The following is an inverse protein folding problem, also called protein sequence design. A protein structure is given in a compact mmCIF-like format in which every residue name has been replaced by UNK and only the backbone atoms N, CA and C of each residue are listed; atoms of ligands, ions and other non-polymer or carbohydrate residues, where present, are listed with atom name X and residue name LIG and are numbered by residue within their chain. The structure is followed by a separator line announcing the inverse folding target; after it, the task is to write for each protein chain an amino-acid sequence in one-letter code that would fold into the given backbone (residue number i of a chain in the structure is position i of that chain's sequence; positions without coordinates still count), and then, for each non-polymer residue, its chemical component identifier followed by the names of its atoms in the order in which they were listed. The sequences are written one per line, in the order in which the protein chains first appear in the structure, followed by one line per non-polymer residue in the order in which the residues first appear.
data_IF_149549712040
#
_entry.id   IF_149549712040
#
_cell.length_a   1.000
_cell.length_b   1.000
_cell.length_c   1.000
_cell.angle_alpha   90.00
_cell.angle_beta   90.00
_cell.angle_gamma   90.00
#
_symmetry.space_group_name_H-M   'P 1'
#
loop_
_entity.id
_entity.type
_entity.pdbx_description
1 polymer ?
#
# COMPACT_ATOMS: atom_id res chain seq x y z
N UNK A 1 54.66 30.46 -4.51
CA UNK A 1 53.68 30.47 -3.36
C UNK A 1 52.87 30.41 -3.88
N UNK A 2 52.38 29.22 -4.66
CA UNK A 2 51.17 28.31 -5.66
C UNK A 2 52.23 27.23 -6.27
N UNK A 3 51.83 26.53 -5.38
CA UNK A 3 51.88 24.81 -5.63
C UNK A 3 51.85 23.93 -4.76
N UNK A 4 50.92 24.49 -3.84
CA UNK A 4 50.80 22.81 -2.52
C UNK A 4 49.78 22.73 -1.63
N UNK A 5 48.70 23.48 -2.88
CA UNK A 5 47.29 22.67 -3.01
C UNK A 5 46.08 22.37 -3.40
N UNK A 6 47.17 21.19 -4.41
CA UNK A 6 46.84 20.09 -5.04
C UNK A 6 46.42 18.91 -4.97
N UNK A 7 47.20 18.74 -3.58
CA UNK A 7 47.58 17.00 -3.27
C UNK A 7 46.46 16.22 -2.41
N UNK A 8 45.64 17.14 -1.40
CA UNK A 8 44.59 16.85 -0.37
C UNK A 8 42.74 16.71 -0.73
N UNK A 9 42.89 16.58 -2.09
CA UNK A 9 41.41 16.60 -2.69
C UNK A 9 40.69 15.25 -3.63
N UNK A 10 42.02 14.22 -3.75
CA UNK A 10 41.74 12.69 -4.23
C UNK A 10 41.29 11.42 -3.66
N UNK A 11 41.61 11.88 -2.08
CA UNK A 11 41.63 10.26 -1.29
C UNK A 11 39.94 10.29 -0.38
N UNK A 12 39.20 11.32 -1.20
CA UNK A 12 37.97 10.78 -0.06
C UNK A 12 36.98 9.82 -1.26
N UNK A 13 37.38 9.52 -2.19
CA UNK A 13 36.54 8.58 -2.72
C UNK A 13 36.76 7.16 -3.20
N UNK A 14 36.89 6.60 -2.51
CA UNK A 14 36.88 5.25 -2.12
C UNK A 14 36.44 4.24 -0.43
N UNK A 15 35.40 4.72 -0.03
CA UNK A 15 34.97 3.73 0.80
C UNK A 15 33.55 3.46 0.57
N UNK A 16 33.15 2.66 0.06
CA UNK A 16 31.74 1.55 0.49
C UNK A 16 31.42 1.55 1.75
N UNK A 17 31.55 2.08 3.00
CA UNK A 17 31.32 2.16 4.26
C UNK A 17 30.18 0.89 4.05
N UNK A 18 30.38 -0.02 4.61
CA UNK A 18 29.42 -1.11 5.21
C UNK A 18 28.88 -0.77 6.14
N UNK A 19 27.50 0.16 6.22
CA UNK A 19 26.74 0.84 6.87
C UNK A 19 26.29 -0.27 8.08
N UNK A 20 26.65 -1.47 7.95
CA UNK A 20 26.39 -2.60 9.59
C UNK A 20 27.37 -2.36 10.51
N UNK A 21 28.53 -1.48 10.39
CA UNK A 21 29.96 -1.90 11.21
C UNK A 21 30.12 -1.18 11.91
N UNK A 22 29.76 0.53 11.83
CA UNK A 22 29.69 1.55 12.93
C UNK A 22 28.59 1.71 13.80
N UNK A 23 27.36 1.14 13.32
CA UNK A 23 26.38 1.11 14.38
C UNK A 23 26.18 0.25 15.38
N UNK A 24 27.04 -0.85 15.76
CA UNK A 24 27.11 -1.83 16.55
C UNK A 24 28.11 -1.06 17.55
N UNK A 25 28.76 -0.31 17.68
CA UNK A 25 29.41 -0.02 18.74
C UNK A 25 28.35 1.23 19.59
N UNK A 26 27.25 1.84 19.03
CA UNK A 26 26.39 2.60 19.94
C UNK A 26 25.34 1.44 20.00
N UNK A 27 25.22 1.78 22.12
CA UNK A 27 23.36 0.98 22.74
C UNK A 27 22.97 1.75 22.28
N UNK A 28 22.52 2.80 21.44
CA UNK A 28 21.38 3.76 21.18
C UNK A 28 21.39 4.99 19.94
N UNK A 29 20.65 4.57 19.14
CA UNK A 29 20.97 5.27 17.72
C UNK A 29 19.62 5.98 17.47
N UNK A 30 19.69 7.29 16.81
CA UNK A 30 18.49 8.18 16.50
C UNK A 30 18.51 7.69 15.50
N UNK A 31 16.77 7.28 14.94
CA UNK A 31 16.82 7.55 13.69
C UNK A 31 16.34 7.89 12.82
N UNK A 32 16.63 8.90 11.68
CA UNK A 32 15.84 10.40 11.31
C UNK A 32 14.62 9.60 10.35
N UNK A 33 13.86 10.62 9.76
CA UNK A 33 13.08 10.01 9.00
C UNK A 33 13.55 9.82 7.21
N UNK A 34 13.01 8.84 6.58
CA UNK A 34 13.72 8.12 5.57
C UNK A 34 14.18 9.14 4.36
N UNK A 35 13.55 10.49 4.21
CA UNK A 35 14.40 11.14 3.47
C UNK A 35 15.42 11.61 3.63
N UNK A 36 16.14 11.55 4.85
CA UNK A 36 17.27 12.46 5.41
C UNK A 36 18.03 10.67 6.01
N UNK A 37 17.69 9.43 5.76
CA UNK A 37 18.50 8.40 5.63
C UNK A 37 19.73 7.91 4.98
N UNK A 38 20.84 8.48 5.57
CA UNK A 38 21.67 7.90 4.91
C UNK A 38 22.92 7.50 5.56
N UNK A 39 23.49 6.26 5.32
CA UNK A 39 23.52 5.45 4.38
C UNK A 39 22.33 4.72 4.64
N UNK A 40 21.32 3.94 3.32
CA UNK A 40 19.99 3.33 3.57
C UNK A 40 20.35 1.68 4.11
N UNK A 41 19.40 1.25 5.00
CA UNK A 41 20.19 -0.20 4.97
C UNK A 41 19.41 -1.07 4.33
N UNK A 42 20.00 -2.11 4.42
CA UNK A 42 19.60 -3.27 3.45
C UNK A 42 18.21 -3.59 3.68
N UNK A 43 17.39 -3.86 4.93
CA UNK A 43 16.12 -4.42 5.62
C UNK A 43 15.00 -3.14 5.03
N UNK A 44 15.10 -2.19 3.84
CA UNK A 44 14.03 -1.19 2.99
C UNK A 44 13.31 -2.42 2.55
N UNK A 45 11.76 -2.24 2.99
CA UNK A 45 10.52 -2.41 1.74
C UNK A 45 11.24 -1.77 0.01
N UNK A 46 10.87 -2.85 -0.74
CA UNK A 46 10.13 -3.84 -0.73
C UNK A 46 10.54 -5.48 -0.58
N UNK A 47 11.75 -5.35 0.74
CA UNK A 47 12.32 -6.44 0.74
C UNK A 47 11.66 -7.30 2.17
N UNK A 48 11.88 -8.52 1.87
CA UNK A 48 10.95 -9.47 2.74
C UNK A 48 12.53 -10.61 3.67
N UNK A 49 12.20 -10.85 4.54
CA UNK A 49 13.36 -12.00 5.34
C UNK A 49 13.81 -13.23 4.56
N UNK A 50 14.67 -13.17 4.09
CA UNK A 50 15.35 -14.64 2.84
C UNK A 50 14.78 -15.91 3.60
N UNK A 51 14.96 -16.12 5.02
CA UNK A 51 14.34 -17.16 5.75
C UNK A 51 12.68 -17.42 5.69
N UNK A 52 12.21 -16.12 5.45
CA UNK A 52 10.45 -16.56 5.16
C UNK A 52 10.43 -16.83 3.94
N UNK A 53 10.68 -16.24 2.91
CA UNK A 53 10.47 -16.46 1.96
C UNK A 53 9.78 -17.46 0.67
N UNK A 54 10.85 -18.27 1.35
CA UNK A 54 10.30 -19.66 0.50
C UNK A 54 8.96 -19.79 0.62
N UNK A 55 8.65 -19.89 2.41
CA UNK A 55 7.35 -20.14 2.48
C UNK A 55 6.07 -19.16 1.76
N UNK A 56 6.05 -18.17 2.15
CA UNK A 56 5.68 -16.88 1.63
C UNK A 56 5.11 -16.77 0.70
N UNK A 57 6.20 -17.07 -0.14
CA UNK A 57 6.03 -17.06 -1.74
C UNK A 57 5.00 -18.11 -2.26
N UNK A 58 4.85 -19.14 -1.45
CA UNK A 58 3.73 -20.46 -1.70
C UNK A 58 2.19 -20.05 -1.53
N UNK A 59 2.44 -18.90 -0.18
CA UNK A 59 0.40 -18.94 0.05
C UNK A 59 0.15 -17.34 0.14
N UNK A 60 1.35 -16.16 -0.38
CA UNK A 60 0.49 -15.36 -0.69
C UNK A 60 1.27 -14.50 -1.56
N UNK A 61 0.31 -14.20 -2.45
CA UNK A 61 0.69 -13.37 -3.94
C UNK A 61 1.80 -12.34 -4.06
N UNK A 62 1.56 -11.59 -2.80
CA UNK A 62 2.75 -10.00 -2.25
C UNK A 62 3.70 -10.24 -1.12
N UNK A 63 4.23 -10.76 -1.11
CA UNK A 63 5.62 -11.00 -0.09
C UNK A 63 5.63 -9.99 1.22
N UNK A 64 6.28 -8.54 0.17
CA UNK A 64 6.37 -7.62 0.67
C UNK A 64 5.32 -6.69 1.39
N UNK A 65 4.09 -6.30 0.82
CA UNK A 65 2.86 -6.28 1.94
C UNK A 65 2.42 -7.11 2.55
N UNK A 66 2.37 -8.76 3.03
CA UNK A 66 2.34 -9.68 3.94
C UNK A 66 3.58 -8.75 5.29
N UNK A 67 5.06 -8.70 5.02
CA UNK A 67 6.11 -8.65 5.69
C UNK A 67 5.48 -7.11 6.58
N UNK A 68 5.04 -5.98 5.64
CA UNK A 68 4.78 -4.71 6.29
C UNK A 68 3.72 -4.90 7.25
N UNK A 69 2.43 -5.59 6.85
CA UNK A 69 1.47 -5.94 7.67
C UNK A 69 1.57 -6.19 9.17
N UNK A 70 2.57 -7.48 8.92
CA UNK A 70 2.85 -8.33 10.32
C UNK A 70 3.30 -6.74 11.54
N UNK A 71 4.25 -5.88 10.79
CA UNK A 71 4.66 -4.81 11.70
C UNK A 71 3.72 -3.75 12.35
N UNK A 72 2.84 -3.37 11.30
CA UNK A 72 1.46 -2.78 10.82
C UNK A 72 0.53 -3.05 12.41
N UNK A 73 0.35 -4.67 12.16
CA UNK A 73 -0.69 -5.47 12.82
C UNK A 73 -0.22 -5.15 14.45
N UNK A 74 1.07 -5.01 14.79
CA UNK A 74 1.70 -4.81 16.18
C UNK A 74 1.73 -3.55 16.43
N UNK A 75 1.56 -2.69 15.91
CA UNK A 75 1.77 -1.21 16.43
C UNK A 75 0.21 -0.92 16.05
N UNK A 76 -0.72 -1.77 15.38
CA UNK A 76 -1.63 -1.52 16.08
C UNK A 76 -2.58 -1.73 17.04
N UNK A 77 -2.07 -2.65 17.58
CA UNK A 77 -2.54 -3.45 18.72
C UNK A 77 -3.10 -1.72 20.19
N UNK A 78 -4.55 -2.05 19.89
CA UNK A 78 -5.41 -0.82 20.42
C UNK A 78 -5.52 -0.70 21.55
N UNK A 79 -5.30 0.19 22.89
CA UNK A 79 -5.81 -0.11 23.99
C UNK A 79 -7.41 -0.63 24.37
N UNK A 80 -7.69 -1.00 25.87
CA UNK A 80 -8.98 -1.76 25.54
C UNK A 80 -10.04 -0.57 25.37
N UNK A 81 -10.05 0.39 26.05
CA UNK A 81 -10.34 1.90 25.88
C UNK A 81 -11.08 2.08 24.05
N UNK A 82 -10.10 1.98 23.37
CA UNK A 82 -10.07 2.36 22.03
C UNK A 82 -10.72 1.30 21.12
N UNK A 83 -10.40 0.09 21.60
CA UNK A 83 -10.93 -1.17 20.65
C UNK A 83 -12.40 -1.24 21.65
N UNK A 84 -13.08 -0.60 22.92
CA UNK A 84 -14.22 -0.68 22.80
C UNK A 84 -15.13 0.81 22.02
N UNK A 85 -14.43 1.27 21.83
CA UNK A 85 -15.12 2.36 21.30
C UNK A 85 -15.15 1.92 19.42
N UNK A 86 -13.97 1.71 19.06
CA UNK A 86 -14.05 0.69 18.12
C UNK A 86 -15.16 -0.27 17.32
N UNK A 87 -15.33 -1.42 18.49
CA UNK A 87 -16.56 -1.93 18.24
C UNK A 87 -17.90 -1.42 19.39
N UNK A 88 -17.88 -0.74 19.22
CA UNK A 88 -19.46 -0.03 19.46
C UNK A 88 -19.51 0.94 18.53
N UNK A 89 -18.65 1.64 17.72
CA UNK A 89 -18.92 1.67 16.74
C UNK A 89 -19.48 1.44 15.50
N UNK A 90 -18.73 -0.23 15.07
CA UNK A 90 -19.14 -1.07 14.10
C UNK A 90 -20.75 -2.05 14.61
N UNK A 91 -21.01 -1.84 15.74
CA UNK A 91 -22.14 -1.97 16.27
C UNK A 91 -23.08 -0.92 15.97
N UNK A 92 -23.01 0.12 15.76
CA UNK A 92 -23.76 1.30 15.65
C UNK A 92 -24.07 1.12 14.27
N UNK A 93 -22.86 1.28 13.65
CA UNK A 93 -23.04 1.43 12.21
C UNK A 93 -23.66 -0.06 11.53
N UNK A 94 -23.84 -0.89 12.39
CA UNK A 94 -24.37 -2.36 11.53
C UNK A 94 -23.58 -3.15 10.59
N UNK A 95 -21.83 -3.03 11.10
CA UNK A 95 -21.22 -3.62 10.04
C UNK A 95 -21.43 -5.36 10.41
N UNK A 96 -21.57 -5.39 9.16
CA UNK A 96 -21.35 -6.94 9.02
C UNK A 96 -22.13 -8.20 7.58
N UNK A 97 -21.62 -9.41 7.72
CA UNK A 97 -21.77 -9.85 6.46
C UNK A 97 -20.69 -9.69 5.39
N UNK A 98 -20.77 -9.71 3.86
CA UNK A 98 -19.98 -9.56 3.16
C UNK A 98 -19.90 -8.08 2.53
N UNK A 99 -19.01 -6.85 2.75
CA UNK A 99 -18.92 -5.41 2.73
C UNK A 99 -17.23 -5.22 1.91
N UNK A 100 -18.04 -4.15 0.98
CA UNK A 100 -16.89 -4.04 0.21
C UNK A 100 -16.66 -2.53 0.77
N UNK A 101 -15.04 -2.25 1.52
CA UNK A 101 -14.30 -1.14 1.61
C UNK A 101 -14.61 -0.04 0.54
N UNK A 102 -14.89 1.08 0.49
CA UNK A 102 -14.48 2.21 -0.51
C UNK A 102 -14.16 3.27 0.54
N UNK A 103 -12.85 3.78 0.12
CA UNK A 103 -12.31 4.93 0.62
C UNK A 103 -12.00 6.18 -0.28
N UNK A 104 -12.72 7.09 -0.69
CA UNK A 104 -12.68 8.35 -1.08
C UNK A 104 -12.09 9.41 -0.51
N UNK A 105 -10.89 10.01 -1.06
CA UNK A 105 -9.86 10.87 -0.60
C UNK A 105 -10.44 12.36 -2.07
N UNK A 106 -10.75 13.21 -0.89
CA UNK A 106 -10.97 14.33 -1.84
C UNK A 106 -10.23 15.85 -1.44
N UNK A 107 -10.30 16.17 -0.27
CA UNK A 107 -9.78 17.27 0.38
C UNK A 107 -8.54 17.28 0.47
N UNK A 108 -7.76 18.40 0.15
CA UNK A 108 -6.38 18.90 -0.24
C UNK A 108 -5.69 18.07 -0.80
N UNK A 109 -5.54 16.69 -1.60
CA UNK A 109 -4.83 16.33 -2.64
C UNK A 109 -5.28 16.43 -4.16
N UNK A 110 -6.62 17.06 -3.89
CA UNK A 110 -6.74 17.29 -5.44
C UNK A 110 -5.84 18.68 -5.99
N UNK A 111 -4.91 18.17 -6.60
CA UNK A 111 -3.92 19.39 -7.34
C UNK A 111 -2.60 19.16 -6.91
N UNK A 112 -2.28 18.50 -5.60
CA UNK A 112 -1.07 18.23 -5.33
C UNK A 112 -0.50 17.03 -5.47
N UNK A 113 -1.32 15.77 -5.23
CA UNK A 113 -0.88 14.76 -4.69
C UNK A 113 -1.94 13.81 -5.82
N UNK A 114 -3.27 13.89 -6.06
CA UNK A 114 -3.95 13.02 -6.24
C UNK A 114 -4.86 13.95 -7.39
N UNK A 115 -5.39 12.61 -8.63
CA UNK A 115 -6.69 13.21 -9.15
C UNK A 115 -7.93 12.82 -8.71
N UNK A 116 -8.72 14.14 -8.76
CA UNK A 116 -10.09 13.92 -8.68
C UNK A 116 -10.65 12.56 -9.08
N UNK A 117 -11.30 11.38 -8.63
CA UNK A 117 -12.13 10.58 -8.69
C UNK A 117 -13.16 10.72 -8.43
N UNK A 118 -14.31 10.28 -9.58
CA UNK A 118 -15.99 11.02 -9.53
C UNK A 118 -15.93 9.32 -8.34
N UNK A 119 -17.59 9.66 -7.48
CA UNK A 119 -18.23 8.08 -6.72
C UNK A 119 -18.38 7.04 -7.80
N UNK A 120 -18.53 7.33 -9.30
CA UNK A 120 -18.87 6.53 -10.10
C UNK A 120 -17.66 5.70 -10.43
N UNK A 121 -16.77 6.09 -10.77
CA UNK A 121 -15.59 4.90 -10.61
C UNK A 121 -15.12 4.48 -9.63
N UNK A 122 -14.93 4.42 -8.70
CA UNK A 122 -15.32 3.58 -7.28
C UNK A 122 -16.75 2.89 -7.31
N UNK A 123 -17.55 3.29 -7.94
CA UNK A 123 -18.61 2.22 -7.67
C UNK A 123 -18.98 1.23 -8.78
N UNK A 124 -18.23 1.54 -10.10
CA UNK A 124 -18.20 0.58 -10.84
C UNK A 124 -17.52 -0.78 -10.34
N UNK A 125 -15.99 -1.15 -9.76
CA UNK A 125 -15.43 -1.57 -9.12
C UNK A 125 -16.50 -2.63 -8.04
N UNK A 126 -16.98 -1.78 -7.22
CA UNK A 126 -18.02 -2.11 -6.25
C UNK A 126 -19.00 -3.01 -6.76
N UNK A 127 -19.75 -2.94 -8.26
CA UNK A 127 -20.33 -3.44 -8.54
C UNK A 127 -20.33 -4.84 -9.00
N UNK A 128 -19.09 -4.50 -9.75
CA UNK A 128 -18.54 -6.34 -10.29
C UNK A 128 -18.14 -7.29 -9.51
N UNK A 129 -17.52 -6.77 -8.13
CA UNK A 129 -17.30 -7.55 -7.09
C UNK A 129 -18.70 -8.09 -7.05
N UNK A 130 -20.14 -7.34 -6.57
CA UNK A 130 -21.19 -8.06 -6.41
C UNK A 130 -21.44 -8.71 -7.19
N UNK A 131 -21.46 -8.55 -8.72
CA UNK A 131 -21.84 -8.86 -9.74
C UNK A 131 -21.09 -10.46 -9.78
N UNK A 132 -19.86 -10.46 -9.57
CA UNK A 132 -19.17 -11.61 -9.45
C UNK A 132 -19.62 -12.79 -8.07
N UNK A 133 -19.90 -11.94 -6.96
CA UNK A 133 -20.35 -12.90 -5.85
C UNK A 133 -22.14 -13.59 -5.82
N UNK A 134 -22.30 -12.95 -6.65
CA UNK A 134 -23.70 -13.20 -6.70
C UNK A 134 -23.96 -14.55 -7.26
N UNK A 135 -23.21 -14.73 -8.70
CA UNK A 135 -22.81 -15.81 -9.56
C UNK A 135 -23.11 -16.95 -8.06
N UNK A 136 -22.35 -16.83 -7.42
CA UNK A 136 -22.36 -18.23 -6.17
C UNK A 136 -22.97 -17.79 -4.91
N UNK A 137 -23.47 -17.05 -4.49
CA UNK A 137 -23.96 -16.76 -3.44
C UNK A 137 -25.64 -15.64 -3.69
N UNK A 138 -26.47 -16.23 -4.04
CA UNK A 138 -28.00 -15.72 -4.96
C UNK A 138 -28.25 -14.82 -3.73
N UNK A 139 -29.02 -13.26 -4.01
CA UNK A 139 -29.94 -12.53 -3.21
C UNK A 139 -28.86 -11.72 -2.02
N UNK A 140 -27.65 -11.67 -2.31
CA UNK A 140 -26.36 -11.14 -1.17
C UNK A 140 -26.86 -9.69 -1.16
N UNK A 141 -27.27 -9.31 0.34
CA UNK A 141 -27.46 -7.51 0.37
C UNK A 141 -26.24 -7.27 0.09
N UNK A 142 -26.25 -6.08 -0.96
CA UNK A 142 -24.86 -5.18 -0.97
C UNK A 142 -24.76 -3.99 -0.36
N UNK A 143 -23.55 -4.45 0.39
CA UNK A 143 -22.98 -3.39 1.57
C UNK A 143 -21.80 -2.84 1.29
N UNK A 144 -21.23 -1.50 1.30
CA UNK A 144 -20.61 -0.53 1.36
C UNK A 144 -20.13 -0.10 2.42
N UNK A 145 -18.71 0.06 3.11
CA UNK A 145 -18.39 0.66 4.10
C UNK A 145 -17.47 1.93 3.65
N UNK A 146 -18.13 3.04 3.46
CA UNK A 146 -17.84 4.30 3.19
C UNK A 146 -16.73 5.68 3.88
N UNK A 147 -15.57 5.31 3.54
CA UNK A 147 -15.09 6.53 4.63
C UNK A 147 -14.72 7.52 3.72
N UNK A 148 -14.47 8.48 3.88
CA UNK A 148 -14.53 9.96 2.85
C UNK A 148 -13.90 11.09 4.46
N UNK A 149 -13.12 11.83 3.69
CA UNK A 149 -12.99 13.78 4.49
C UNK A 149 -13.74 14.08 3.57
N UNK A 150 -14.50 14.37 2.78
CA UNK A 150 -15.45 14.85 2.19
C UNK A 150 -17.04 14.23 2.74
N UNK A 151 -17.80 15.39 3.29
CA UNK A 151 -18.75 15.41 4.11
C UNK A 151 -20.21 14.97 2.83
N UNK A 152 -19.60 15.37 1.70
CA UNK A 152 -20.89 15.36 0.77
C UNK A 152 -20.48 13.85 -0.11
N UNK A 153 -20.23 13.25 0.12
CA UNK A 153 -19.96 11.78 -0.74
C UNK A 153 -21.10 10.83 0.07
N UNK A 154 -21.12 10.81 1.21
CA UNK A 154 -22.31 9.79 1.64
C UNK A 154 -23.76 10.17 1.78
N UNK A 155 -24.10 11.70 1.16
CA UNK A 155 -25.35 11.69 0.56
C UNK A 155 -25.34 11.63 -0.86
N UNK A 156 -24.11 11.75 -1.22
CA UNK A 156 -24.43 11.46 -3.14
C UNK A 156 -24.59 9.97 -2.94
N UNK A 157 -23.87 9.04 -2.78
CA UNK A 157 -23.91 7.91 -2.17
C UNK A 157 -25.20 6.90 -2.10
N UNK A 158 -25.57 7.45 -1.12
CA UNK A 158 -27.03 6.93 -1.05
C UNK A 158 -28.24 7.58 -2.03
N UNK A 159 -27.93 8.77 -2.78
CA UNK A 159 -29.19 9.16 -3.70
C UNK A 159 -28.66 8.33 -4.87
N UNK A 160 -27.68 8.15 -5.46
CA UNK A 160 -26.92 7.70 -6.79
C UNK A 160 -27.61 5.81 -6.80
N UNK A 161 -26.95 5.50 -5.76
CA UNK A 161 -26.83 3.88 -5.30
C UNK A 161 -28.03 3.66 -4.09
N UNK A 162 -28.98 3.60 -4.24
CA UNK A 162 -30.06 3.19 -3.60
C UNK A 162 -30.29 1.98 -3.43
N UNK A 163 -29.69 0.80 -4.29
CA UNK A 163 -29.94 -0.49 -4.10
C UNK A 163 -28.85 -1.08 -3.25
N UNK A 164 -27.21 0.01 -2.60
CA UNK A 164 -26.56 -0.46 -2.06
C UNK A 164 -26.67 -0.09 -0.85
N UNK A 165 -26.82 -0.64 0.26
CA UNK A 165 -26.66 -0.26 2.21
C UNK A 165 -25.33 0.37 2.01
N UNK A 166 -24.88 1.45 2.40
CA UNK A 166 -23.88 1.97 3.08
C UNK A 166 -23.79 2.04 4.20
N UNK A 167 -22.53 1.98 5.28
CA UNK A 167 -22.12 1.92 6.66
C UNK A 167 -20.88 3.30 6.42
N UNK A 168 -21.63 3.85 7.32
CA UNK A 168 -20.63 4.96 7.38
C UNK A 168 -21.03 5.95 8.61
N UNK A 169 -19.85 6.79 9.38
CA UNK A 169 -19.95 7.53 10.76
C UNK A 169 -19.86 8.55 9.93
N UNK A 170 -20.95 9.60 9.69
CA UNK A 170 -20.92 10.77 9.32
C UNK A 170 -20.16 11.57 10.11
N UNK A 171 -20.02 11.32 11.21
CA UNK A 171 -19.62 12.21 12.28
C UNK A 171 -17.80 11.94 12.26
N UNK A 172 -17.09 10.97 11.45
CA UNK A 172 -16.16 11.14 11.33
C UNK A 172 -15.54 11.94 10.03
N UNK A 173 -16.10 11.65 8.84
CA UNK A 173 -16.19 12.68 8.10
C UNK A 173 -16.24 14.22 7.89
N UNK A 174 -17.21 14.65 8.97
CA UNK A 174 -17.06 16.22 9.64
C UNK A 174 -15.74 16.25 10.26
N UNK A 175 -15.17 15.42 10.82
CA UNK A 175 -13.96 15.54 11.82
C UNK A 175 -12.55 15.43 11.09
N UNK A 176 -12.49 14.83 9.82
CA UNK A 176 -11.38 14.54 8.81
C UNK A 176 -11.34 15.78 7.98
N UNK A 177 -11.78 17.21 7.89
CA UNK A 177 -12.00 18.12 8.19
C UNK A 177 -10.68 19.22 7.74
N UNK A 178 -10.03 19.61 7.07
CA UNK A 178 -9.03 20.62 7.35
C UNK A 178 -9.00 21.19 8.52
N UNK A 179 -10.32 21.91 8.67
CA UNK A 179 -10.39 22.53 10.61
C UNK A 179 -10.14 21.78 11.70
N UNK A 180 -10.54 20.66 11.38
CA UNK A 180 -10.81 19.67 13.07
C UNK A 180 -9.51 18.32 12.95
N UNK A 181 -8.95 18.27 11.73
CA UNK A 181 -8.13 17.51 11.29
C UNK A 181 -6.98 16.92 12.79
N UNK A 182 -6.34 17.88 13.24
CA UNK A 182 -5.82 17.56 13.70
C UNK A 182 -5.97 17.12 15.77
N UNK A 183 -7.18 16.38 15.87
CA UNK A 183 -7.80 16.67 17.54
C UNK A 183 -8.08 14.89 17.62
N UNK A 184 -8.64 14.61 19.10
CA UNK A 184 -8.61 13.27 19.37
C UNK A 184 -9.50 12.54 18.45
N UNK A 185 -10.73 13.75 18.37
CA UNK A 185 -11.92 13.29 17.30
C UNK A 185 -11.49 12.55 16.22
N UNK A 186 -10.73 13.30 15.55
CA UNK A 186 -10.49 12.93 14.22
C UNK A 186 -9.30 11.95 14.10
N UNK A 187 -8.37 11.58 15.09
CA UNK A 187 -7.30 10.57 15.49
C UNK A 187 -8.38 9.57 15.76
N UNK A 188 -9.64 9.41 16.47
CA UNK A 188 -10.48 8.19 16.40
C UNK A 188 -11.27 7.64 15.53
N UNK A 189 -11.66 8.88 14.71
CA UNK A 189 -12.25 8.96 13.27
C UNK A 189 -11.27 7.91 12.45
N UNK A 190 -10.58 8.11 12.35
CA UNK A 190 -9.30 7.70 11.20
C UNK A 190 -8.96 6.05 11.47
N UNK A 191 -8.81 5.25 13.28
CA UNK A 191 -7.92 4.69 13.51
C UNK A 191 -10.11 3.88 13.44
N UNK A 192 -11.16 4.20 13.34
CA UNK A 192 -12.28 3.41 13.00
C UNK A 192 -12.40 3.26 11.57
N UNK A 193 -12.22 3.93 10.95
CA UNK A 193 -12.47 4.01 9.71
C UNK A 193 -10.79 3.07 9.02
N UNK A 194 -9.45 3.25 9.60
CA UNK A 194 -8.59 1.93 9.34
C UNK A 194 -8.95 0.37 9.76
N UNK A 195 -9.33 0.56 10.75
CA UNK A 195 -10.17 -0.83 11.51
C UNK A 195 -11.03 -0.96 10.20
N UNK A 196 -12.17 -0.71 9.93
CA UNK A 196 -13.50 -1.29 9.21
C UNK A 196 -13.05 -1.58 7.69
N UNK A 197 -12.44 -0.70 7.12
CA UNK A 197 -11.65 -1.02 5.72
C UNK A 197 -10.74 -1.89 5.27
N UNK A 198 -10.00 -2.32 6.39
CA UNK A 198 -8.81 -3.66 6.72
C UNK A 198 -10.10 -4.62 6.77
N UNK A 199 -11.12 -4.74 7.44
CA UNK A 199 -11.80 -6.13 7.56
C UNK A 199 -13.10 -6.04 6.30
N UNK A 200 -12.77 -5.04 5.72
CA UNK A 200 -13.60 -5.76 4.37
C UNK A 200 -13.12 -6.60 3.38
N UNK A 201 -14.40 -7.84 2.84
CA UNK A 201 -13.82 -8.35 2.01
C UNK A 201 -13.25 -8.29 0.83
N UNK A 202 -13.13 -6.04 0.10
CA UNK A 202 -12.42 -6.21 -0.89
C UNK A 202 -12.78 -4.45 -0.43
N UNK A 203 -11.75 -3.83 -1.13
CA UNK A 203 -11.02 -2.29 -1.01
C UNK A 203 -11.19 -2.19 -2.24
N UNK A 204 -11.77 -0.90 -2.33
CA UNK A 204 -12.00 0.29 -3.52
C UNK A 204 -11.18 1.64 -3.31
N UNK A 205 -9.91 2.08 -3.77
CA UNK A 205 -9.32 3.20 -3.42
C UNK A 205 -8.63 3.72 -4.53
N UNK A 206 -7.62 4.78 -3.70
CA UNK A 206 -6.57 5.27 -4.04
C UNK A 206 -5.39 4.73 -3.54
N UNK A 207 -4.59 4.26 -3.66
CA UNK A 207 -3.19 3.76 -3.18
C UNK A 207 -2.39 4.91 -3.29
N UNK A 208 -2.39 5.82 -3.85
CA UNK A 208 -2.03 7.08 -3.72
C UNK A 208 -2.32 7.76 -1.89
N UNK A 209 -3.81 7.25 -1.58
CA UNK A 209 -3.89 7.60 0.21
C UNK A 209 -2.98 6.79 0.92
N UNK A 210 -2.13 7.14 2.05
CA UNK A 210 -1.59 6.36 2.93
C UNK A 210 -2.69 5.73 3.60
N UNK A 211 -4.06 5.88 3.78
CA UNK A 211 -4.96 5.17 4.72
C UNK A 211 -5.21 4.15 3.82
N UNK A 212 -5.54 4.19 2.28
CA UNK A 212 -5.90 3.05 1.70
C UNK A 212 -4.60 2.08 1.67
N UNK A 213 -3.72 2.76 2.07
CA UNK A 213 -2.64 1.37 2.22
C UNK A 213 -2.64 0.46 3.19
N UNK A 214 -2.64 1.48 4.40
CA UNK A 214 -2.16 0.85 5.44
C UNK A 214 -3.78 0.42 6.07
N UNK A 215 -4.79 0.53 5.42
CA UNK A 215 -6.15 -0.60 5.36
C UNK A 215 -5.78 -1.60 5.05
N UNK A 216 -5.26 -1.65 3.43
CA UNK A 216 -4.39 -3.07 2.99
C UNK A 216 -3.64 -3.75 3.68
N UNK A 217 -2.48 -2.84 3.92
CA UNK A 217 -1.57 -3.70 4.65
C UNK A 217 -2.07 -4.76 6.19
N UNK A 218 -3.41 -3.80 6.73
CA UNK A 218 -3.70 -4.67 8.13
C UNK A 218 -4.38 -5.36 7.25
N UNK A 219 -5.35 -5.36 6.11
CA UNK A 219 -5.92 -6.46 5.79
C UNK A 219 -5.22 -8.14 5.58
N UNK A 220 -4.04 -7.60 5.14
CA UNK A 220 -3.06 -9.09 5.01
C UNK A 220 -2.89 -9.97 6.36
N UNK A 221 -3.11 -9.10 7.11
CA UNK A 221 -3.19 -10.19 8.54
C UNK A 221 -4.28 -11.04 8.84
N UNK A 222 -5.34 -10.44 7.99
CA UNK A 222 -6.88 -10.95 8.55
C UNK A 222 -7.28 -12.01 7.70
N UNK A 223 -6.34 -12.58 6.25
CA UNK A 223 -6.72 -13.55 5.95
C UNK A 223 -5.43 -14.02 5.24
N UNK A 224 -5.76 -15.47 4.66
CA UNK A 224 -4.50 -16.22 4.39
C UNK A 224 -3.70 -15.52 3.38
N UNK A 225 -4.41 -15.16 1.84
CA UNK A 225 -3.94 -14.42 0.85
C UNK A 225 -5.19 -13.29 0.62
N UNK A 226 -4.49 -11.90 0.84
CA UNK A 226 -5.67 -11.07 0.43
C UNK A 226 -5.10 -10.00 -0.48
N UNK A 227 -3.76 -10.44 -1.20
CA UNK A 227 -3.01 -9.39 -2.11
C UNK A 227 -4.03 -8.94 -2.84
N UNK A 228 -5.07 -9.73 -3.77
CA UNK A 228 -5.96 -9.20 -4.76
C UNK A 228 -6.96 -8.86 -4.27
N UNK A 229 -7.51 -8.72 -2.66
CA UNK A 229 -9.05 -7.95 -2.09
C UNK A 229 -9.04 -6.38 -2.25
N UNK A 230 -8.77 -5.90 -3.53
CA UNK A 230 -8.15 -4.72 -3.65
C UNK A 230 -8.56 -4.13 -5.26
N UNK A 231 -9.00 -2.99 -5.44
CA UNK A 231 -9.04 -1.99 -7.06
C UNK A 231 -8.24 -0.96 -6.13
N UNK A 232 -7.36 -0.14 -7.26
CA UNK A 232 -7.00 0.71 -6.81
C UNK A 232 -7.13 2.07 -7.96
N UNK A 233 -7.44 2.91 -7.90
CA UNK A 233 -7.56 3.86 -8.98
C UNK A 233 -6.71 4.56 -9.90
N UNK A 234 -5.66 4.53 -8.85
CA UNK A 234 -4.34 4.98 -9.13
C UNK A 234 -3.27 4.31 -9.15
N UNK A 235 -2.32 4.83 -8.27
CA UNK A 235 -1.51 3.78 -7.91
C UNK A 235 -1.20 1.99 -7.55
N UNK A 236 -0.24 1.79 -8.09
CA UNK A 236 0.17 0.13 -7.32
C UNK A 236 0.29 0.21 -5.95
N UNK A 237 0.57 -0.77 -5.10
CA UNK A 237 1.03 -0.70 -3.65
C UNK A 237 2.39 -0.35 -3.91
N UNK A 238 2.93 0.99 -2.75
CA UNK A 238 4.30 1.14 -2.80
C UNK A 238 4.23 1.49 -1.62
N UNK A 239 5.57 1.59 -0.62
CA UNK A 239 5.85 2.08 0.43
C UNK A 239 6.49 3.31 0.28
N UNK A 240 6.32 4.41 0.79
CA UNK A 240 7.38 5.73 1.07
C UNK A 240 8.52 5.37 1.60
N UNK A 241 9.37 5.78 0.40
CA UNK A 241 11.09 5.75 0.87
C UNK A 241 11.56 4.13 0.84
N UNK A 242 10.59 3.16 0.15
CA UNK A 242 11.06 2.01 -0.26
C UNK A 242 12.10 1.60 -1.26
N UNK A 243 12.85 0.90 -1.61
CA UNK A 243 13.41 0.75 -2.66
C UNK A 243 13.38 0.43 -4.35
N UNK A 244 13.95 -0.02 -5.13
CA UNK A 244 13.21 0.34 -6.52
C UNK A 244 12.56 -0.97 -6.69
N UNK A 245 11.38 -0.91 -7.20
CA UNK A 245 10.78 -1.78 -7.73
C UNK A 245 10.43 -2.22 -8.87
N UNK A 246 11.35 -3.68 -9.34
CA UNK A 246 11.47 -4.21 -10.33
C UNK A 246 10.55 -4.77 -10.58
N UNK A 247 10.05 -5.18 -12.10
CA UNK A 247 9.38 -6.21 -12.31
C UNK A 247 10.36 -7.03 -13.30
N UNK A 248 10.55 -8.46 -13.67
CA UNK A 248 11.23 -9.18 -14.77
C UNK A 248 10.50 -9.67 -15.54
N UNK A 249 10.51 -9.03 -16.79
CA UNK A 249 9.99 -9.78 -18.14
C UNK A 249 10.28 -11.17 -18.70
N UNK A 250 9.13 -11.90 -18.88
CA UNK A 250 9.36 -13.24 -18.94
C UNK A 250 8.71 -13.79 -20.52
N UNK A 251 8.59 -12.33 -21.27
CA UNK A 251 7.88 -12.76 -22.28
C UNK A 251 8.91 -11.46 -23.61
N UNK A 252 9.04 -11.61 -24.68
CA UNK A 252 8.93 -10.34 -24.99
C UNK A 252 8.24 -9.64 -25.81
N UNK A 253 8.77 -8.25 -26.50
CA UNK A 253 6.98 -7.13 -27.03
C UNK A 253 8.28 -6.31 -27.77
N UNK A 254 7.72 -6.21 -29.03
CA UNK A 254 8.69 -5.09 -29.85
C UNK A 254 8.25 -3.58 -29.57
N UNK A 255 8.90 -2.36 -29.89
CA UNK A 255 8.28 -1.34 -29.78
C UNK A 255 7.39 -0.96 -31.00
N UNK A 256 6.31 -0.66 -30.88
CA UNK A 256 5.55 0.36 -31.99
C UNK A 256 5.09 1.28 -31.96
N UNK A 257 6.03 2.29 -31.50
CA UNK A 257 5.89 3.87 -31.55
C UNK A 257 4.85 4.45 -30.90
N UNK A 258 3.73 3.77 -30.11
CA UNK A 258 2.68 4.59 -29.53
C UNK A 258 3.03 5.16 -27.89
N UNK A 259 4.11 4.73 -27.81
CA UNK A 259 4.92 5.27 -26.61
C UNK A 259 5.29 3.30 -25.78
N UNK A 260 5.17 2.48 -26.45
CA UNK A 260 5.38 1.11 -25.84
C UNK A 260 6.86 0.61 -26.35
N UNK A 261 7.36 0.09 -25.11
CA UNK A 261 9.24 -0.22 -25.14
C UNK A 261 9.37 -0.98 -25.62
N UNK A 262 10.71 -1.12 -26.50
CA UNK A 262 10.91 -2.50 -26.53
C UNK A 262 11.15 -3.55 -25.13
N UNK A 263 10.27 -4.43 -24.97
CA UNK A 263 11.01 -5.44 -23.75
C UNK A 263 11.69 -6.92 -24.24
N UNK A 264 12.56 -7.46 -23.63
CA UNK A 264 13.28 -9.03 -23.98
C UNK A 264 12.97 -9.92 -22.64
N UNK A 265 12.81 -10.80 -22.56
CA UNK A 265 12.75 -11.99 -21.54
C UNK A 265 14.52 -11.69 -20.77
N UNK A 266 13.77 -11.57 -19.58
CA UNK A 266 15.35 -11.48 -18.60
C UNK A 266 14.62 -10.24 -18.24
N UNK A 267 14.77 -8.96 -18.78
CA UNK A 267 14.86 -7.63 -18.58
C UNK A 267 14.32 -7.36 -17.38
N UNK A 268 14.84 -6.76 -16.80
CA UNK A 268 14.78 -6.18 -15.17
C UNK A 268 13.76 -4.53 -15.78
N UNK A 269 12.80 -4.07 -15.04
CA UNK A 269 12.46 -2.78 -15.50
C UNK A 269 11.36 -2.19 -14.09
N UNK A 270 12.44 -1.04 -13.88
CA UNK A 270 11.63 -0.33 -12.51
C UNK A 270 10.18 0.00 -13.01
N UNK A 271 9.63 -0.49 -12.44
CA UNK A 271 7.73 -0.23 -12.48
C UNK A 271 7.74 1.19 -12.01
N UNK A 272 7.05 1.72 -12.55
CA UNK A 272 6.48 3.41 -11.94
C UNK A 272 4.54 3.34 -11.62
N UNK A 273 4.27 2.48 -12.12
CA UNK A 273 2.73 2.05 -12.19
C UNK A 273 2.10 1.36 -13.25
N UNK A 274 0.56 0.75 -13.21
CA UNK A 274 -0.15 0.26 -13.59
C UNK A 274 -1.57 1.06 -13.89
N UNK A 275 -1.58 1.07 -15.47
CA UNK A 275 -3.38 1.99 -15.92
C UNK A 275 -3.90 1.15 -16.21
N UNK A 276 -4.08 -0.24 -15.39
CA UNK A 276 -5.40 -0.77 -15.15
C UNK A 276 -5.85 -1.28 -16.49
N UNK A 277 -5.40 -1.35 -17.52
CA UNK A 277 -5.97 -1.34 -18.82
C UNK A 277 -5.08 -2.18 -19.72
N UNK A 278 -4.54 -3.00 -19.06
CA UNK A 278 -3.81 -4.28 -19.52
C UNK A 278 -1.85 -3.60 -19.80
N UNK A 279 -1.80 -2.61 -19.88
CA UNK A 279 -0.08 -1.80 -20.13
C UNK A 279 -0.17 -1.33 -18.42
N UNK A 280 1.31 -1.80 -18.29
CA UNK A 280 2.32 -0.85 -16.95
C UNK A 280 2.99 0.67 -17.73
N UNK A 281 3.83 1.03 -17.02
CA UNK A 281 4.30 2.24 -17.05
C UNK A 281 5.52 2.00 -16.17
N UNK A 282 7.14 1.72 -17.49
CA UNK A 282 8.49 1.87 -16.53
C UNK A 282 9.45 2.24 -17.16
N UNK A 283 10.35 1.77 -16.18
CA UNK A 283 11.97 2.26 -17.34
C UNK A 283 12.85 0.84 -17.59
N UNK A 284 13.29 0.27 -18.61
CA UNK A 284 13.35 -1.15 -18.87
C UNK A 284 15.38 -0.56 -18.48
N UNK A 285 15.48 -1.27 -17.33
CA UNK A 285 17.00 -1.23 -16.93
C UNK A 285 18.04 -1.31 -18.03
N UNK A 286 17.67 -2.09 -18.66
CA UNK A 286 19.05 -2.65 -19.88
C UNK A 286 19.13 -1.23 -20.88
N UNK A 287 17.92 -0.98 -21.42
CA UNK A 287 17.99 0.38 -22.41
C UNK A 287 18.13 1.52 -21.71
N UNK A 288 17.55 1.61 -20.49
CA UNK A 288 17.33 3.21 -19.78
C UNK A 288 16.15 3.70 -20.63
N UNK A 289 14.87 3.55 -21.68
CA UNK A 289 13.72 3.76 -22.01
C UNK A 289 13.01 3.89 -21.36
N UNK A 290 11.95 4.71 -21.27
CA UNK A 290 11.04 4.80 -20.47
C UNK A 290 9.46 4.09 -21.20
N UNK A 291 8.81 3.61 -21.19
CA UNK A 291 7.18 3.28 -21.69
C UNK A 291 6.83 2.47 -21.19
N UNK A 292 5.68 2.22 -21.43
CA UNK A 292 4.21 0.91 -21.72
C UNK A 292 4.78 -0.16 -22.09
N UNK A 293 4.43 -1.19 -21.20
CA UNK A 293 4.66 -2.66 -21.68
C UNK A 293 3.57 -3.28 -22.08
N UNK A 294 2.84 -4.66 -21.89
CA UNK A 294 2.19 -5.24 -21.21
C UNK A 294 2.13 -5.47 -19.71
N UNK A 295 1.53 -5.67 -19.16
CA UNK A 295 1.32 -6.09 -17.51
C UNK A 295 1.58 -7.58 -17.47
N UNK A 296 0.93 -8.38 -18.64
CA UNK A 296 0.99 -9.68 -18.19
C UNK A 296 2.06 -10.28 -18.78
N UNK A 297 2.76 -9.44 -19.79
CA UNK A 297 4.71 -10.18 -19.67
C UNK A 297 5.44 -9.56 -18.66
N UNK A 298 5.15 -9.74 -17.66
CA UNK A 298 6.08 -9.51 -16.21
C UNK A 298 5.81 -10.01 -15.08
N UNK A 299 6.50 -10.20 -14.09
CA UNK A 299 6.56 -11.00 -12.68
C UNK A 299 7.36 -10.13 -11.81
N UNK A 300 6.63 -9.85 -10.59
CA UNK A 300 7.19 -9.29 -9.44
C UNK A 300 8.69 -9.97 -9.41
N UNK A 301 9.76 -9.14 -9.23
CA UNK A 301 11.03 -9.53 -8.72
C UNK A 301 11.00 -8.99 -7.60
N UNK A 302 10.83 -9.98 -6.17
CA UNK A 302 10.69 -10.01 -4.83
C UNK A 302 12.20 -9.84 -4.20
N UNK A 303 12.90 -8.76 -3.16
CA UNK A 303 13.87 -8.87 -2.89
C UNK A 303 14.26 -9.55 -1.52
N UNK A 304 14.81 -10.52 -1.76
CA UNK A 304 15.24 -11.30 -0.01
C UNK A 304 16.43 -10.42 1.17
N UNK A 305 16.18 -10.20 1.93
CA UNK A 305 17.64 -9.75 3.31
C UNK A 305 17.49 -10.67 3.94
N UNK A 306 18.83 -11.08 4.17
CA UNK A 306 19.54 -11.51 5.33
C UNK A 306 19.00 -10.53 6.63
N UNK A 307 17.96 -11.38 7.60
CA UNK A 307 17.36 -10.33 8.79
C UNK A 307 17.55 -11.38 9.96
N UNK A 308 17.95 -11.19 10.77
CA UNK A 308 18.03 -11.90 12.57
C UNK A 308 16.51 -12.78 12.70
N UNK A 309 16.45 -13.66 13.23
CA UNK A 309 15.50 -14.99 12.73
C UNK A 309 15.05 -15.19 14.18
N UNK A 310 16.11 -14.39 15.60
CA UNK A 310 15.37 -14.24 16.71
C UNK A 310 15.08 -15.95 17.28
N UNK A 311 15.90 -17.06 17.42
CA UNK A 311 15.89 -18.20 18.07
C UNK A 311 15.42 -18.32 19.42
N UNK A 312 15.98 -17.06 19.84
CA UNK A 312 15.67 -17.23 21.88
C UNK A 312 14.51 -17.15 21.75
N UNK A 313 13.11 -16.65 20.85
CA UNK A 313 12.14 -16.20 21.05
C UNK A 313 11.18 -17.25 21.25
N UNK A 314 10.40 -17.92 21.78
CA UNK A 314 9.85 -19.64 21.62
C UNK A 314 8.99 -19.39 21.17
N UNK A 315 8.45 -20.25 19.64
CA UNK A 315 7.28 -19.72 19.17
C UNK A 315 6.10 -20.22 20.19
N UNK A 316 5.00 -19.63 20.30
CA UNK A 316 4.15 -19.91 20.75
C UNK A 316 3.23 -19.65 19.77
N UNK A 317 2.86 -21.35 19.54
CA UNK A 317 1.41 -21.39 18.85
C UNK A 317 0.18 -21.07 19.40
N UNK A 318 -0.26 -20.45 19.34
CA UNK A 318 -1.90 -19.59 19.60
C UNK A 318 -2.41 -20.49 19.16
#
# INVERSE_FOLDING_TARGET
MKDSMKGSMKDSMKGSMKASSDMDKYDVIDLPIVDSLYPRPDFMPLAVPDDLYKELAVFHGDPPVWWIGQIIHYLFRMKPNVLKDVVNAGKKMGFRGTVVGVHVRRTDKINLEAAYHSLDEYMIHVKEFYDQLERRQPNITRRVYLASDDSSVLPEAKSKYPEYKFIADITISQSAGLGTRYSDGSLRGVIIDLYYLARCDYLVCTFSSQVCRVAYEVMQTLHGDASNNFRSLDDIFYYGGQDAHDVRIIEGHPSNGDGVMEIKPGDAVGIAGNHWNGYSKGVNRRTGVSGLFPTFKSKDIVKTVKMPTYPQVPWKVR
#
